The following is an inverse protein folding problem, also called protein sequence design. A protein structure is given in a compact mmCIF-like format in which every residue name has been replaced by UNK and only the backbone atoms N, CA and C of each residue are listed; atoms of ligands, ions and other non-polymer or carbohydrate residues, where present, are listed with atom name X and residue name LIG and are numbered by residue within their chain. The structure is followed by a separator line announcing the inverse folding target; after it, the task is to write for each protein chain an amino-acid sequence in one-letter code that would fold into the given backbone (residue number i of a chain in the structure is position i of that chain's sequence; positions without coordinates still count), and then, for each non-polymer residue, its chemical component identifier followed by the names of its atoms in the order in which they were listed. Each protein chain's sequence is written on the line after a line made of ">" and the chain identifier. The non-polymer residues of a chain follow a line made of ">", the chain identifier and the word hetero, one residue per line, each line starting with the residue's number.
data_IF_348155648684
#
_entry.id   IF_348155648684
#
_cell.length_a   1.000
_cell.length_b   1.000
_cell.length_c   1.000
_cell.angle_alpha   90.00
_cell.angle_beta   90.00
_cell.angle_gamma   90.00
#
_symmetry.space_group_name_H-M   'P 1'
#
loop_
_entity.id
_entity.type
_entity.pdbx_description
1 polymer ?
#
# COMPACT_ATOMS: atom_id res chain seq x y z
N UNK A 1 -12.61 7.00 45.95
CA UNK A 1 -12.51 6.66 44.16
C UNK A 1 -13.39 6.07 44.21
N UNK A 2 -14.60 5.77 43.19
CA UNK A 2 -15.65 5.45 43.12
C UNK A 2 -15.02 3.95 42.34
N UNK A 3 -14.82 2.90 42.97
CA UNK A 3 -14.54 1.25 42.97
C UNK A 3 -14.92 1.03 41.52
N UNK A 4 -16.29 1.62 41.50
CA UNK A 4 -16.72 1.02 39.89
C UNK A 4 -16.33 1.47 38.90
N UNK A 5 -15.89 2.75 38.98
CA UNK A 5 -15.10 3.14 37.81
C UNK A 5 -13.70 2.25 37.52
N UNK A 6 -12.96 1.93 38.15
CA UNK A 6 -11.55 1.23 38.11
C UNK A 6 -12.11 0.04 38.18
N UNK A 7 -13.19 -0.48 38.25
CA UNK A 7 -13.13 -1.84 37.89
C UNK A 7 -13.91 -1.91 36.09
N UNK A 8 -14.88 -0.94 35.53
CA UNK A 8 -15.36 -0.64 34.68
C UNK A 8 -14.61 -0.96 33.88
N UNK A 9 -13.20 0.54 34.17
CA UNK A 9 -11.56 0.79 33.41
C UNK A 9 -10.83 -0.65 32.80
N UNK A 10 -11.01 -1.57 34.15
CA UNK A 10 -9.97 -2.56 33.84
C UNK A 10 -10.84 -3.91 32.97
N UNK A 11 -11.80 -3.53 33.56
CA UNK A 11 -12.90 -4.75 32.30
C UNK A 11 -12.62 -4.09 31.01
N UNK A 12 -13.26 -2.87 30.42
CA UNK A 12 -13.15 -2.44 29.22
C UNK A 12 -11.53 -2.49 28.79
N UNK A 13 -10.60 -2.31 29.38
CA UNK A 13 -8.71 -2.53 28.90
C UNK A 13 -8.93 -3.80 28.29
N UNK A 14 -9.22 -5.46 29.31
CA UNK A 14 -8.68 -6.36 29.41
C UNK A 14 -10.03 -6.77 28.22
N UNK A 15 -10.97 -5.93 27.83
CA UNK A 15 -11.99 -6.33 26.73
C UNK A 15 -11.50 -6.11 25.47
N UNK A 16 -10.85 -4.71 25.65
CA UNK A 16 -9.91 -3.79 24.82
C UNK A 16 -9.07 -4.57 23.42
N UNK A 17 -8.27 -5.04 24.74
CA UNK A 17 -6.87 -5.76 24.40
C UNK A 17 -7.25 -6.85 23.72
N UNK A 18 -8.11 -8.22 24.48
CA UNK A 18 -8.44 -9.27 23.94
C UNK A 18 -9.64 -9.41 22.56
N UNK A 19 -10.20 -8.70 22.15
CA UNK A 19 -11.35 -8.49 21.26
C UNK A 19 -10.59 -7.42 20.28
N UNK A 20 -9.89 -6.46 20.17
CA UNK A 20 -9.48 -5.36 19.03
C UNK A 20 -8.33 -6.51 18.26
N UNK A 21 -7.74 -7.12 18.54
CA UNK A 21 -6.66 -7.78 17.77
C UNK A 21 -6.69 -8.80 16.69
N UNK A 22 -8.22 -9.66 17.08
CA UNK A 22 -8.66 -10.30 16.29
C UNK A 22 -9.81 -9.85 15.12
N UNK A 23 -10.36 -8.59 15.75
CA UNK A 23 -11.28 -7.86 14.68
C UNK A 23 -10.07 -7.00 13.53
N UNK A 24 -9.12 -6.92 14.33
CA UNK A 24 -8.22 -5.87 13.28
C UNK A 24 -7.65 -6.56 12.14
N UNK A 25 -7.58 -6.11 10.47
CA UNK A 25 -7.67 -6.71 9.53
C UNK A 25 -5.82 -7.41 9.53
N UNK A 26 -4.56 -7.13 10.06
CA UNK A 26 -3.33 -6.92 10.38
C UNK A 26 -3.15 -8.16 11.09
N UNK A 27 -4.20 -8.48 11.90
CA UNK A 27 -4.30 -10.00 12.91
C UNK A 27 -3.75 -11.22 11.66
N UNK A 28 -4.65 -10.71 10.41
CA UNK A 28 -4.67 -12.37 9.46
C UNK A 28 -3.25 -12.04 8.55
N UNK A 29 -2.41 -10.62 8.68
CA UNK A 29 -1.31 -10.83 8.08
C UNK A 29 -0.38 -12.16 8.21
N UNK A 30 -0.23 -13.32 7.80
CA UNK A 30 0.99 -14.46 8.05
C UNK A 30 2.23 -13.88 7.28
N UNK A 31 3.06 -14.09 8.62
CA UNK A 31 4.82 -13.72 8.14
C UNK A 31 4.68 -15.78 7.79
N UNK A 32 4.60 -16.15 6.89
CA UNK A 32 4.50 -17.07 6.40
C UNK A 32 6.35 -17.68 5.92
N UNK A 33 6.88 -16.38 5.78
CA UNK A 33 8.04 -16.11 4.46
C UNK A 33 8.75 -15.08 5.48
N UNK A 34 10.57 -15.10 5.74
CA UNK A 34 11.33 -14.63 6.12
C UNK A 34 11.74 -13.78 4.55
N UNK A 35 12.19 -12.13 5.04
CA UNK A 35 12.81 -11.39 3.85
C UNK A 35 13.63 -12.38 3.01
N UNK A 36 14.60 -12.78 3.64
CA UNK A 36 15.77 -14.12 2.55
C UNK A 36 15.30 -15.09 1.66
N UNK A 37 13.90 -15.59 2.01
CA UNK A 37 13.18 -16.45 1.36
C UNK A 37 12.20 -16.06 0.23
N UNK A 38 11.53 -14.98 0.53
CA UNK A 38 11.06 -14.22 -0.28
C UNK A 38 12.21 -13.41 -1.41
N UNK A 39 13.20 -12.93 -1.13
CA UNK A 39 14.29 -12.35 -1.96
C UNK A 39 14.50 -13.82 -2.78
N UNK A 40 14.83 -14.72 -2.26
CA UNK A 40 15.27 -16.31 -3.52
C UNK A 40 13.66 -16.84 -4.28
N UNK A 41 12.28 -16.73 -3.83
CA UNK A 41 11.34 -16.92 -4.50
C UNK A 41 12.00 -15.84 -5.36
N UNK A 42 11.73 -14.33 -5.55
CA UNK A 42 11.87 -13.59 -6.20
C UNK A 42 13.30 -13.68 -7.30
N UNK A 43 14.21 -13.78 -7.33
CA UNK A 43 15.51 -13.96 -7.92
C UNK A 43 15.05 -15.53 -9.07
N UNK A 44 14.33 -16.82 -8.39
CA UNK A 44 14.40 -17.82 -8.44
C UNK A 44 13.07 -17.55 -10.08
N UNK A 45 12.17 -16.64 -9.87
CA UNK A 45 11.22 -16.43 -10.49
C UNK A 45 11.54 -15.40 -11.83
N UNK A 46 12.39 -14.24 -11.66
CA UNK A 46 13.44 -13.53 -12.27
C UNK A 46 14.47 -14.62 -13.57
N UNK A 47 14.64 -15.70 -12.67
CA UNK A 47 16.16 -16.18 -13.39
C UNK A 47 15.12 -16.94 -14.54
N UNK A 48 13.72 -17.87 -14.36
CA UNK A 48 13.24 -17.97 -15.08
C UNK A 48 12.85 -17.73 -16.09
N UNK A 49 12.30 -15.96 -15.98
CA UNK A 49 12.05 -14.97 -17.03
C UNK A 49 13.60 -14.91 -17.73
N UNK A 50 14.55 -15.21 -17.51
CA UNK A 50 15.69 -15.05 -18.26
C UNK A 50 16.63 -13.82 -17.64
N UNK A 51 16.05 -13.08 -16.78
CA UNK A 51 16.50 -12.15 -16.06
C UNK A 51 17.70 -12.47 -14.86
N UNK A 52 18.60 -11.75 -14.53
CA UNK A 52 19.92 -11.95 -13.89
C UNK A 52 19.73 -11.45 -12.33
N UNK A 53 19.39 -10.98 -12.01
CA UNK A 53 19.45 -10.29 -10.52
C UNK A 53 20.50 -10.50 -9.79
N UNK A 54 21.45 -11.21 -10.07
CA UNK A 54 22.96 -11.19 -9.08
C UNK A 54 23.48 -9.84 -8.93
N UNK A 55 24.22 -9.29 -8.38
CA UNK A 55 25.06 -7.82 -8.24
C UNK A 55 23.66 -7.04 -7.83
N UNK A 56 22.67 -6.86 -7.98
CA UNK A 56 22.11 -6.09 -7.44
C UNK A 56 21.85 -5.89 -5.95
N UNK A 57 21.30 -4.58 -5.66
CA UNK A 57 21.38 -4.31 -4.07
C UNK A 57 19.69 -4.85 -3.72
N UNK A 58 19.47 -5.68 -2.88
CA UNK A 58 18.04 -6.06 -3.18
C UNK A 58 17.19 -5.57 -1.96
N UNK A 59 16.24 -4.96 -2.01
CA UNK A 59 15.34 -4.73 -0.59
C UNK A 59 13.84 -5.50 -0.61
N UNK A 60 13.54 -6.49 0.68
CA UNK A 60 12.63 -6.89 0.57
C UNK A 60 11.58 -6.08 1.83
N UNK A 61 10.43 -5.87 1.82
CA UNK A 61 9.75 -5.29 2.66
C UNK A 61 8.23 -6.08 2.53
N UNK A 62 7.50 -6.26 3.79
CA UNK A 62 6.36 -6.58 3.69
C UNK A 62 5.52 -5.68 3.73
N UNK A 63 4.52 -5.21 3.05
CA UNK A 63 4.06 -4.02 2.95
C UNK A 63 2.01 -4.44 2.86
N UNK A 64 1.70 -3.21 2.83
CA UNK A 64 0.15 -3.68 2.89
C UNK A 64 -0.57 -2.39 1.84
N UNK A 65 -1.52 -3.25 1.27
CA UNK A 65 -2.67 -2.34 -0.15
C UNK A 65 -3.65 -1.83 1.03
N UNK A 66 -3.78 -0.62 1.54
CA UNK A 66 -4.07 -0.09 2.69
C UNK A 66 -5.87 0.18 1.68
N UNK A 67 -5.37 0.82 0.28
CA UNK A 67 -6.50 1.03 -0.39
C UNK A 67 -7.69 -0.26 -0.73
N UNK A 68 -7.22 -1.27 -0.99
CA UNK A 68 -7.41 -2.30 -1.26
C UNK A 68 -8.13 -3.19 0.04
N UNK A 69 -7.92 -2.84 1.07
CA UNK A 69 -8.03 -3.26 2.60
C UNK A 69 -9.46 -2.66 3.48
N UNK A 70 -9.24 -1.74 2.87
CA UNK A 70 -10.36 -0.81 2.91
C UNK A 70 -11.65 -1.03 2.16
N UNK A 71 -11.24 -1.17 0.67
CA UNK A 71 -12.11 -1.48 -0.09
C UNK A 71 -13.10 -3.14 0.07
N UNK A 72 -12.13 -3.77 0.38
CA UNK A 72 -12.53 -5.49 1.23
C UNK A 72 -13.38 -5.12 2.09
N UNK A 73 -13.15 -4.59 3.82
CA UNK A 73 -13.61 -4.16 4.27
C UNK A 73 -15.19 -3.52 4.01
N UNK A 74 -15.19 -2.38 3.25
CA UNK A 74 -16.61 -2.34 2.61
C UNK A 74 -17.24 -3.23 1.66
N UNK A 75 -17.17 -3.81 1.35
CA UNK A 75 -17.50 -5.07 0.38
C UNK A 75 -18.04 -6.02 1.20
N UNK A 76 -17.14 -6.75 2.17
CA UNK A 76 -17.51 -7.90 2.85
C UNK A 76 -18.48 -7.68 4.37
N UNK A 77 -17.62 -6.73 4.84
CA UNK A 77 -17.80 -6.11 6.23
C UNK A 77 -16.28 -6.06 7.00
N UNK A 78 -15.61 -5.75 8.15
CA UNK A 78 -15.13 -5.68 9.06
C UNK A 78 -14.27 -7.71 9.15
N UNK A 79 -15.14 -8.41 9.89
CA UNK A 79 -15.25 -9.60 10.36
C UNK A 79 -15.13 -10.69 9.30
N UNK A 80 -15.49 -10.45 7.69
CA UNK A 80 -15.55 -11.53 7.05
C UNK A 80 -14.13 -11.26 6.34
N UNK A 81 -14.15 -9.40 6.11
CA UNK A 81 -12.46 -9.74 5.51
C UNK A 81 -11.37 -10.28 6.56
N UNK A 82 -11.21 -9.94 7.64
CA UNK A 82 -10.43 -11.07 8.36
C UNK A 82 -10.69 -12.15 8.20
N UNK A 83 -11.64 -12.81 7.94
CA UNK A 83 -12.09 -14.08 8.12
C UNK A 83 -11.75 -14.72 6.44
N UNK A 84 -11.36 -13.94 5.37
CA UNK A 84 -11.21 -14.26 4.09
C UNK A 84 -9.74 -14.20 4.10
N UNK A 85 -9.12 -13.21 4.66
CA UNK A 85 -7.58 -12.76 4.64
C UNK A 85 -6.80 -13.80 5.57
N UNK A 86 -7.42 -14.94 6.06
CA UNK A 86 -7.03 -15.80 6.90
C UNK A 86 -7.39 -16.92 6.00
N UNK A 87 -8.14 -17.17 4.99
CA UNK A 87 -8.50 -18.21 4.10
C UNK A 87 -7.39 -18.72 2.97
N UNK A 88 -7.59 -20.03 2.97
CA UNK A 88 -6.58 -20.43 1.62
C UNK A 88 -7.09 -19.37 0.40
N UNK A 89 -7.72 -18.70 0.45
CA UNK A 89 -8.54 -17.96 -0.87
C UNK A 89 -7.72 -16.78 -0.34
N UNK A 90 -7.01 -16.01 0.37
CA UNK A 90 -6.48 -14.70 0.86
C UNK A 90 -5.39 -14.32 -0.49
N UNK A 91 -4.66 -15.30 -1.31
CA UNK A 91 -3.51 -14.89 -1.78
C UNK A 91 -4.21 -14.46 -3.88
N UNK A 92 -5.42 -14.93 -3.90
CA UNK A 92 -6.09 -14.54 -4.91
C UNK A 92 -6.21 -12.58 -4.77
N UNK A 93 -6.62 -12.04 -3.67
CA UNK A 93 -6.09 -10.49 -3.46
C UNK A 93 -5.16 -10.60 -2.63
N UNK A 94 -3.80 -10.05 -3.23
CA UNK A 94 -2.69 -9.94 -2.63
C UNK A 94 -2.90 -8.58 -1.93
N UNK A 95 -4.03 -8.33 -0.98
CA UNK A 95 -3.84 -7.13 0.14
C UNK A 95 -2.25 -7.18 0.85
N UNK A 96 -1.99 -8.32 1.05
CA UNK A 96 -0.55 -8.25 2.09
C UNK A 96 0.36 -8.59 0.72
N UNK A 97 1.61 -7.95 0.76
CA UNK A 97 2.54 -8.72 -0.10
C UNK A 97 3.86 -8.40 0.44
N UNK A 98 5.35 -9.02 -0.20
CA UNK A 98 6.45 -8.63 0.01
C UNK A 98 6.71 -7.92 -1.16
N UNK A 99 7.38 -6.40 -1.05
CA UNK A 99 7.47 -5.94 -2.18
C UNK A 99 9.33 -6.38 -2.48
N UNK A 100 9.78 -7.17 -3.39
CA UNK A 100 11.25 -7.14 -3.70
C UNK A 100 11.58 -5.95 -4.74
N UNK A 101 12.44 -5.58 -4.46
CA UNK A 101 13.38 -4.11 -5.14
C UNK A 101 14.23 -4.53 -5.74
N UNK A 102 14.34 -4.80 -6.86
CA UNK A 102 16.27 -4.88 -7.49
C UNK A 102 16.69 -3.66 -8.06
N UNK A 103 17.33 -3.08 -7.16
CA UNK A 103 18.37 -1.37 -7.86
C UNK A 103 19.88 -1.58 -7.63
N UNK A 104 19.98 -0.69 -9.22
CA UNK A 104 21.59 -0.95 -9.74
C UNK A 104 22.48 -0.04 -8.53
N UNK A 105 23.58 -0.49 -7.95
CA UNK A 105 24.04 -0.34 -6.76
C UNK A 105 25.02 0.89 -7.45
N UNK A 106 24.58 2.49 -6.83
CA UNK A 106 25.16 3.72 -7.20
C UNK A 106 26.87 3.47 -7.53
N UNK A 107 27.49 3.95 -8.40
CA UNK A 107 29.08 3.94 -8.79
C UNK A 107 29.50 4.95 -7.74
N UNK A 108 30.54 4.30 -7.05
CA UNK A 108 31.27 5.17 -5.85
C UNK A 108 31.85 6.48 -6.47
N UNK A 109 31.89 6.97 -7.65
CA UNK A 109 31.81 7.95 -8.24
C UNK A 109 31.35 9.10 -8.35
N UNK A 110 29.85 8.48 -7.99
CA UNK A 110 28.28 9.54 -8.45
C UNK A 110 28.37 10.41 -6.80
N UNK A 111 28.62 11.55 -6.47
CA UNK A 111 28.81 12.35 -5.46
C UNK A 111 26.96 12.95 -5.18
N UNK A 112 26.33 11.99 -5.65
CA UNK A 112 24.87 12.75 -6.10
C UNK A 112 24.12 12.54 -5.04
N UNK A 113 24.08 13.50 -3.71
CA UNK A 113 23.49 13.18 -2.73
C UNK A 113 21.93 12.82 -3.16
N UNK A 114 21.39 11.87 -2.68
CA UNK A 114 19.59 11.48 -2.61
C UNK A 114 19.14 11.55 -3.96
N UNK A 115 19.28 10.85 -5.13
CA UNK A 115 18.28 10.81 -6.63
C UNK A 115 18.35 9.21 -5.56
N UNK A 116 16.56 9.06 -5.31
CA UNK A 116 15.87 8.15 -5.41
C UNK A 116 15.94 6.76 -6.69
N UNK A 117 16.90 6.08 -6.32
CA UNK A 117 17.22 5.32 -7.37
C UNK A 117 15.78 4.21 -8.18
N UNK A 118 15.61 4.25 -9.08
CA UNK A 118 13.94 3.60 -9.69
C UNK A 118 14.72 2.68 -10.03
N UNK A 119 14.37 1.33 -9.46
CA UNK A 119 14.71 0.29 -9.59
C UNK A 119 13.94 -0.07 -10.85
N UNK A 120 15.48 -1.48 -10.69
CA UNK A 120 15.36 -2.16 -12.33
C UNK A 120 14.15 -3.08 -12.60
N UNK A 121 14.06 -3.97 -11.50
CA UNK A 121 12.97 -4.61 -11.09
C UNK A 121 11.89 -4.58 -10.00
N UNK A 122 10.83 -5.27 -9.95
CA UNK A 122 9.98 -5.26 -9.24
C UNK A 122 8.76 -6.28 -9.21
N UNK A 123 9.33 -7.32 -7.83
CA UNK A 123 8.54 -8.55 -8.12
C UNK A 123 7.82 -7.92 -6.52
N UNK A 124 6.15 -8.09 -6.83
CA UNK A 124 5.27 -8.30 -5.36
C UNK A 124 5.23 -9.90 -5.34
N UNK A 125 5.38 -10.49 -4.35
CA UNK A 125 4.79 -12.45 -3.69
C UNK A 125 3.64 -12.15 -2.89
N UNK A 126 2.60 -12.84 -2.74
CA UNK A 126 1.53 -12.93 -2.31
C UNK A 126 2.31 -13.60 -0.64
N UNK A 127 1.76 -13.83 0.35
CA UNK A 127 1.99 -14.46 1.31
C UNK A 127 2.66 -15.52 1.61
N UNK A 128 1.84 -16.63 0.52
CA UNK A 128 2.70 -18.17 0.76
C UNK A 128 4.00 -17.81 -0.46
N UNK A 129 4.31 -16.38 -1.07
CA UNK A 129 5.76 -16.52 -1.69
C UNK A 129 5.47 -16.72 -3.22
N UNK A 130 4.06 -16.88 -3.65
CA UNK A 130 4.21 -17.09 -4.93
C UNK A 130 3.61 -15.31 -5.55
N UNK A 131 4.34 -15.30 -7.03
CA UNK A 131 4.46 -14.21 -7.56
C UNK A 131 3.11 -13.36 -7.25
N UNK A 132 2.35 -12.49 -7.62
CA UNK A 132 1.20 -11.44 -7.93
C UNK A 132 1.26 -10.20 -8.79
N UNK A 133 2.56 -9.91 -8.62
CA UNK A 133 2.67 -8.55 -9.39
C UNK A 133 4.41 -8.78 -10.23
N UNK A 134 4.88 -8.53 -11.12
CA UNK A 134 6.09 -8.21 -11.75
C UNK A 134 5.98 -7.34 -13.01
N UNK A 135 6.92 -6.32 -12.28
CA UNK A 135 7.29 -5.07 -13.62
C UNK A 135 8.78 -5.07 -13.23
N UNK A 136 9.05 -4.42 -15.04
CA UNK A 136 10.35 -3.90 -15.37
C UNK A 136 10.54 -2.46 -15.43
N UNK A 137 10.82 -2.05 -14.50
CA UNK A 137 10.79 -0.31 -14.33
C UNK A 137 11.93 0.58 -15.11
N UNK A 138 13.13 -0.03 -15.16
CA UNK A 138 14.41 0.98 -15.77
C UNK A 138 14.05 0.46 -17.46
N UNK A 139 13.49 0.92 -18.50
CA UNK A 139 13.21 0.56 -19.44
C UNK A 139 14.79 0.87 -20.50
N UNK A 140 15.46 0.18 -20.14
CA UNK A 140 16.80 -0.06 -20.71
C UNK A 140 17.59 0.51 -21.93
N UNK A 141 17.64 1.74 -20.41
CA UNK A 141 18.36 3.09 -21.04
C UNK A 141 19.80 3.38 -21.60
N UNK A 142 20.05 2.57 -20.73
CA UNK A 142 21.64 2.03 -20.15
C UNK A 142 22.23 0.69 -20.54
N UNK A 143 23.84 0.90 -20.84
CA UNK A 143 24.71 -0.15 -21.23
C UNK A 143 24.62 -0.73 -19.87
N UNK A 144 24.19 -0.22 -19.02
CA UNK A 144 24.75 -1.11 -17.36
C UNK A 144 23.05 -1.89 -17.03
N UNK A 145 22.37 -1.82 -17.40
CA UNK A 145 20.97 -2.25 -17.03
C UNK A 145 20.77 -3.26 -18.15
N UNK A 146 21.52 -3.58 -19.36
CA UNK A 146 21.51 -5.07 -20.23
C UNK A 146 21.77 -5.73 -19.43
N UNK A 147 23.32 -5.37 -18.64
CA UNK A 147 23.88 -7.00 -18.20
C UNK A 147 22.83 -7.93 -17.11
N UNK A 148 22.05 -7.21 -16.77
CA UNK A 148 20.83 -8.01 -15.49
C UNK A 148 19.95 -8.62 -16.78
N UNK A 149 19.55 -8.72 -18.05
CA UNK A 149 19.24 -9.31 -18.98
C UNK A 149 17.96 -8.11 -19.80
N UNK A 150 17.35 -8.57 -20.63
CA UNK A 150 16.15 -7.48 -21.14
C UNK A 150 15.33 -8.47 -21.59
N UNK A 151 14.00 -8.15 -21.09
CA UNK A 151 12.69 -8.81 -21.49
C UNK A 151 12.78 -9.08 -22.57
N UNK A 152 12.23 -10.38 -23.29
CA UNK A 152 11.90 -11.00 -24.83
C UNK A 152 13.44 -11.09 -25.48
N UNK A 153 14.28 -10.51 -25.15
CA UNK A 153 15.73 -11.26 -25.38
C UNK A 153 15.89 -12.80 -25.31
N UNK A 154 15.87 -13.18 -24.24
CA UNK A 154 15.95 -14.44 -23.33
C UNK A 154 14.78 -15.50 -24.41
N UNK A 155 15.13 -16.97 -24.71
CA UNK A 155 14.26 -17.68 -25.37
C UNK A 155 13.83 -18.13 -23.98
N UNK A 156 12.61 -18.33 -23.80
CA UNK A 156 11.85 -19.39 -22.70
C UNK A 156 11.30 -20.60 -23.27
N UNK A 157 12.22 -21.38 -23.42
CA UNK A 157 12.11 -22.82 -24.46
C UNK A 157 11.59 -24.08 -22.89
N UNK A 158 11.14 -23.49 -22.28
CA UNK A 158 10.15 -24.54 -21.58
C UNK A 158 8.60 -24.13 -21.48
N UNK A 159 8.23 -22.83 -21.84
CA UNK A 159 7.16 -22.36 -21.88
C UNK A 159 6.76 -22.85 -23.72
N UNK A 160 7.85 -22.19 -24.21
CA UNK A 160 7.23 -22.20 -25.78
C UNK A 160 7.70 -23.83 -26.01
N UNK A 161 7.85 -25.09 -25.28
CA UNK A 161 7.49 -26.35 -25.32
C UNK A 161 6.10 -26.76 -24.82
N UNK A 162 5.44 -25.59 -24.11
CA UNK A 162 4.19 -26.25 -23.84
C UNK A 162 2.86 -25.94 -24.74
N UNK A 163 3.67 -25.00 -25.57
CA UNK A 163 2.64 -24.15 -26.59
C UNK A 163 2.71 -25.33 -27.77
N UNK A 164 4.30 -25.51 -28.23
CA UNK A 164 4.55 -25.81 -29.36
C UNK A 164 5.39 -27.39 -29.37
N UNK A 165 4.13 -28.17 -29.27
CA UNK A 165 3.76 -29.68 -29.35
C UNK A 165 4.02 -30.53 -30.78
N UNK A 166 5.14 -31.06 -30.76
CA UNK A 166 4.72 -32.20 -31.68
C UNK A 166 4.11 -33.12 -31.38
N UNK A 167 2.89 -33.88 -31.81
CA UNK A 167 2.00 -35.15 -31.57
C UNK A 167 2.24 -36.12 -30.42
N UNK A 168 2.74 -35.71 -28.98
CA UNK A 168 3.52 -35.86 -28.41
C UNK A 168 3.32 -36.02 -27.00
N UNK A 169 2.07 -36.65 -26.38
CA UNK A 169 2.04 -36.73 -25.00
C UNK A 169 2.54 -36.53 -23.70
N UNK A 170 4.10 -35.95 -24.02
CA UNK A 170 5.09 -36.28 -23.39
C UNK A 170 5.96 -34.92 -23.15
N UNK A 171 5.69 -34.17 -22.63
CA UNK A 171 6.40 -32.37 -22.21
C UNK A 171 8.09 -32.79 -22.89
N UNK A 172 8.66 -33.83 -22.61
CA UNK A 172 10.25 -34.21 -22.88
C UNK A 172 10.44 -34.40 -24.19
N UNK A 173 9.23 -34.86 -25.31
CA UNK A 173 10.09 -34.67 -26.43
C UNK A 173 9.38 -33.33 -26.95
N UNK A 174 8.76 -32.62 -26.94
CA UNK A 174 8.41 -31.45 -27.25
C UNK A 174 9.31 -30.43 -26.74
N UNK A 175 10.17 -30.63 -25.65
CA UNK A 175 11.29 -30.18 -25.40
C UNK A 175 12.67 -30.12 -26.46
N UNK A 176 12.60 -31.53 -26.26
CA UNK A 176 13.83 -32.48 -27.48
C UNK A 176 13.75 -31.65 -28.72
N UNK A 177 12.44 -31.77 -29.42
CA UNK A 177 11.90 -31.20 -30.71
C UNK A 177 12.79 -29.50 -31.06
N UNK A 178 12.08 -28.91 -30.07
CA UNK A 178 12.52 -27.56 -30.23
C UNK A 178 14.29 -27.54 -29.49
N UNK A 179 14.98 -27.75 -28.85
CA UNK A 179 16.09 -28.12 -28.87
C UNK A 179 16.58 -28.13 -30.27
N UNK A 180 16.44 -29.05 -31.65
CA UNK A 180 17.20 -28.75 -32.60
C UNK A 180 16.71 -27.59 -33.70
N UNK A 181 15.77 -26.47 -32.96
CA UNK A 181 15.75 -25.34 -33.60
C UNK A 181 16.54 -24.08 -32.86
N UNK A 182 17.77 -23.44 -33.91
CA UNK A 182 18.46 -22.40 -33.35
C UNK A 182 17.72 -21.15 -32.28
N UNK A 183 18.47 -20.78 -31.37
CA UNK A 183 17.74 -19.28 -30.54
C UNK A 183 17.75 -18.36 -31.86
N UNK A 184 18.57 -18.34 -32.94
CA UNK A 184 18.28 -16.84 -33.88
C UNK A 184 17.45 -17.45 -34.37
N UNK A 185 16.54 -18.70 -34.99
CA UNK A 185 15.51 -18.80 -35.44
C UNK A 185 14.49 -18.59 -35.04
N UNK A 186 14.65 -18.89 -33.61
CA UNK A 186 13.43 -18.48 -32.46
C UNK A 186 12.96 -17.10 -32.38
N UNK A 187 14.08 -16.20 -31.99
CA UNK A 187 14.34 -14.98 -31.89
C UNK A 187 13.30 -14.25 -32.98
N UNK A 188 13.82 -14.75 -34.21
CA UNK A 188 13.45 -13.58 -35.32
C UNK A 188 12.42 -14.25 -36.43
N UNK A 189 11.86 -15.28 -36.17
CA UNK A 189 10.62 -16.20 -36.78
C UNK A 189 9.44 -16.47 -36.32
N UNK A 190 10.10 -16.52 -34.47
CA UNK A 190 8.09 -16.48 -34.30
C UNK A 190 7.58 -15.16 -34.13
N UNK A 191 6.34 -14.79 -34.26
CA UNK A 191 5.72 -13.17 -33.55
C UNK A 191 4.30 -13.52 -33.68
N UNK A 192 3.90 -12.23 -33.10
CA UNK A 192 2.35 -13.08 -32.94
C UNK A 192 1.69 -12.51 -34.35
N UNK A 193 0.51 -12.88 -34.22
CA UNK A 193 -0.53 -12.10 -35.33
C UNK A 193 -1.76 -12.55 -34.96
N UNK A 194 -3.15 -11.45 -34.25
CA UNK A 194 -4.04 -11.93 -33.80
C UNK A 194 -5.21 -12.26 -34.97
N UNK A 195 -5.10 -11.65 -36.60
CA UNK A 195 -5.83 -11.75 -37.22
C UNK A 195 -6.16 -13.11 -37.64
N UNK A 196 -7.72 -13.72 -37.77
CA UNK A 196 -7.90 -14.69 -37.89
C UNK A 196 -7.80 -15.52 -39.07
N UNK A 197 -6.22 -16.40 -38.99
CA UNK A 197 -5.57 -17.13 -40.24
C UNK A 197 -5.71 -18.77 -39.87
N UNK A 198 -5.98 -19.44 -40.67
CA UNK A 198 -6.75 -20.50 -40.35
C UNK A 198 -5.53 -21.13 -39.42
N UNK A 199 -6.17 -21.57 -38.12
CA UNK A 199 -5.41 -21.90 -37.07
C UNK A 199 -4.49 -23.04 -37.14
N UNK A 200 -2.72 -23.03 -37.52
CA UNK A 200 -1.63 -23.71 -37.57
C UNK A 200 -1.94 -24.56 -36.82
N UNK A 201 -1.73 -25.89 -36.90
CA UNK A 201 -1.44 -26.91 -36.06
C UNK A 201 0.35 -26.68 -35.16
N UNK A 202 0.25 -27.23 -33.88
CA UNK A 202 1.84 -26.95 -33.41
C UNK A 202 2.21 -27.55 -34.29
N UNK A 203 2.63 -28.97 -34.68
CA UNK A 203 3.56 -29.27 -35.68
C UNK A 203 3.84 -28.37 -36.78
N UNK A 204 2.74 -28.42 -37.74
CA UNK A 204 3.19 -27.45 -38.65
C UNK A 204 4.39 -26.07 -38.29
N UNK A 205 3.75 -25.63 -37.30
CA UNK A 205 4.70 -24.41 -36.56
C UNK A 205 6.15 -24.52 -36.25
N UNK A 206 6.30 -26.04 -35.26
CA UNK A 206 7.02 -26.73 -35.67
C UNK A 206 8.23 -26.79 -36.78
N UNK A 207 7.36 -27.73 -37.58
CA UNK A 207 8.25 -27.73 -39.39
C UNK A 207 8.08 -26.76 -40.20
N UNK A 208 7.44 -25.89 -39.69
CA UNK A 208 8.04 -23.92 -40.43
C UNK A 208 9.69 -23.80 -39.63
N UNK A 209 9.69 -23.57 -38.31
CA UNK A 209 10.87 -23.43 -37.50
C UNK A 209 11.89 -24.02 -37.98
N UNK A 210 11.72 -25.67 -38.00
CA UNK A 210 12.80 -26.80 -38.52
C UNK A 210 13.13 -25.84 -40.01
N UNK A 211 12.17 -25.56 -40.87
CA UNK A 211 12.64 -24.99 -41.99
C UNK A 211 12.91 -23.86 -41.96
N UNK A 212 13.11 -23.08 -41.31
CA UNK A 212 13.48 -21.49 -41.65
C UNK A 212 12.33 -20.78 -41.76
N UNK A 213 11.25 -21.14 -42.05
CA UNK A 213 9.78 -20.30 -42.38
C UNK A 213 9.48 -19.44 -41.05
N UNK A 214 8.42 -18.47 -41.11
CA UNK A 214 8.25 -17.68 -40.15
C UNK A 214 6.85 -18.55 -39.54
N UNK A 215 6.86 -18.52 -38.33
CA UNK A 215 5.82 -18.98 -37.24
C UNK A 215 5.21 -18.38 -36.78
N UNK A 216 3.81 -18.10 -36.69
CA UNK A 216 2.64 -17.55 -36.44
C UNK A 216 1.83 -18.26 -35.27
N UNK A 217 2.26 -17.01 -33.99
CA UNK A 217 1.49 -17.62 -32.75
C UNK A 217 0.17 -17.04 -32.95
N UNK A 218 -0.98 -17.86 -32.81
CA UNK A 218 -2.16 -16.76 -32.95
C UNK A 218 -2.61 -16.72 -31.46
N UNK A 219 -3.94 -15.85 -31.21
CA UNK A 219 -4.72 -16.32 -30.24
C UNK A 219 -4.73 -17.14 -29.12
N UNK A 220 -4.86 -18.14 -30.18
CA UNK A 220 -4.95 -19.72 -28.39
C UNK A 220 -3.88 -19.96 -28.40
N UNK A 221 -2.49 -20.13 -28.99
CA UNK A 221 -0.94 -20.10 -28.38
C UNK A 221 -0.87 -19.05 -27.57
N UNK A 222 -1.12 -17.72 -27.47
CA UNK A 222 -1.67 -16.73 -27.00
C UNK A 222 -1.74 -17.59 -25.18
N UNK A 223 -3.11 -17.75 -25.65
CA UNK A 223 -3.59 -17.77 -24.07
C UNK A 223 -3.42 -19.48 -23.87
N UNK A 224 -2.51 -20.29 -24.09
CA UNK A 224 -2.10 -20.87 -23.74
C UNK A 224 -0.79 -20.85 -22.74
N UNK A 225 -0.17 -19.91 -23.80
CA UNK A 225 1.44 -19.38 -22.80
C UNK A 225 0.74 -18.40 -21.44
N UNK A 226 -0.01 -17.33 -21.79
CA UNK A 226 -0.53 -16.96 -20.83
C UNK A 226 -1.04 -18.00 -19.13
N UNK A 227 -1.29 -18.83 -19.55
CA UNK A 227 -1.91 -20.60 -18.95
C UNK A 227 -0.87 -21.09 -17.42
N UNK A 228 0.03 -20.84 -18.97
CA UNK A 228 1.14 -21.82 -18.09
C UNK A 228 2.00 -21.03 -17.23
N UNK A 229 1.76 -19.18 -17.56
CA UNK A 229 2.87 -18.53 -16.91
C UNK A 229 1.90 -18.75 -15.39
N UNK A 230 0.40 -18.86 -15.43
CA UNK A 230 -0.14 -18.29 -14.31
C UNK A 230 -0.33 -19.41 -13.31
N UNK A 231 -0.21 -20.75 -14.28
CA UNK A 231 0.27 -21.77 -12.69
C UNK A 231 1.02 -21.70 -11.43
N UNK A 232 2.03 -20.62 -12.21
CA UNK A 232 2.94 -20.52 -11.39
C UNK A 232 2.85 -19.15 -10.49
N UNK A 233 1.54 -18.70 -10.49
CA UNK A 233 1.45 -17.48 -9.63
C UNK A 233 0.48 -17.81 -8.61
N UNK A 234 0.45 -16.59 -8.27
CA UNK A 234 -0.85 -16.40 -6.53
C UNK A 234 -2.32 -16.79 -7.41
N UNK A 235 -2.25 -16.37 -8.51
CA UNK A 235 -3.68 -16.47 -9.07
C UNK A 235 -4.31 -18.05 -10.56
N UNK A 236 -3.35 -19.37 -9.70
CA UNK A 236 -3.59 -20.18 -10.28
C UNK A 236 -4.73 -21.17 -10.11
N UNK A 237 -5.38 -20.82 -9.05
CA UNK A 237 -6.79 -21.25 -8.29
C UNK A 237 -7.87 -20.57 -9.44
N UNK A 238 -8.06 -19.30 -10.08
CA UNK A 238 -8.79 -18.74 -10.62
C UNK A 238 -8.68 -18.93 -12.59
N UNK A 239 -10.21 -19.27 -12.52
CA UNK A 239 -10.68 -19.52 -14.19
C UNK A 239 -10.51 -18.22 -14.94
N UNK A 240 -10.08 -18.10 -15.59
CA UNK A 240 -9.46 -16.90 -16.49
C UNK A 240 -10.48 -16.79 -17.58
N UNK A 241 -10.74 -14.91 -18.20
CA UNK A 241 -11.16 -15.59 -19.01
C UNK A 241 -10.34 -13.73 -19.67
N UNK A 242 -10.27 -14.44 -21.04
CA UNK A 242 -9.63 -13.26 -22.18
C UNK A 242 -10.33 -12.01 -22.51
N UNK A 243 -10.38 -11.11 -21.86
CA UNK A 243 -11.04 -9.85 -22.05
C UNK A 243 -10.95 -8.83 -23.23
N UNK A 244 -9.59 -8.77 -23.51
CA UNK A 244 -8.88 -8.19 -24.47
C UNK A 244 -7.61 -8.55 -24.82
N UNK A 245 -6.96 -8.91 -26.29
CA UNK A 245 -5.59 -9.53 -26.37
C UNK A 245 -5.39 -8.37 -27.59
N UNK A 246 -4.01 -7.95 -27.70
CA UNK A 246 -3.49 -6.86 -28.46
C UNK A 246 -2.22 -7.21 -28.68
N UNK A 247 -1.70 -7.09 -30.17
CA UNK A 247 -0.27 -7.15 -30.32
C UNK A 247 0.38 -5.66 -30.36
N UNK A 248 1.20 -5.56 -29.58
CA UNK A 248 1.96 -4.27 -29.92
C UNK A 248 3.17 -4.14 -30.13
N UNK A 249 3.78 -3.38 -30.66
CA UNK A 249 5.58 -3.27 -30.99
C UNK A 249 6.12 -2.01 -29.27
N UNK A 250 7.30 -3.09 -29.24
CA UNK A 250 8.19 -2.24 -27.82
C UNK A 250 9.51 -2.54 -28.10
N UNK A 251 10.20 -1.31 -28.25
CA UNK A 251 11.72 -1.43 -28.48
C UNK A 251 11.96 -2.53 -29.60
N UNK A 252 11.10 -2.75 -30.88
CA UNK A 252 11.41 -3.83 -31.80
C UNK A 252 10.98 -5.25 -31.68
N UNK A 253 10.45 -5.07 -30.89
CA UNK A 253 9.88 -6.53 -30.56
C UNK A 253 8.55 -6.69 -30.05
N UNK A 254 8.03 -7.73 -30.81
CA UNK A 254 6.25 -7.72 -30.83
C UNK A 254 5.86 -8.38 -29.90
N UNK A 255 4.78 -7.62 -28.97
CA UNK A 255 4.42 -8.37 -27.79
C UNK A 255 3.06 -8.03 -27.45
N UNK A 256 2.34 -9.26 -26.85
CA UNK A 256 1.09 -9.79 -27.08
C UNK A 256 0.56 -9.11 -25.21
N UNK A 257 -0.33 -8.30 -25.63
CA UNK A 257 -1.13 -7.57 -24.07
C UNK A 257 -2.27 -8.15 -23.67
N UNK A 258 -2.28 -8.95 -22.98
CA UNK A 258 -3.80 -9.53 -21.93
C UNK A 258 -4.36 -8.98 -21.14
N UNK A 259 -5.54 -8.55 -21.52
CA UNK A 259 -6.28 -8.07 -20.00
C UNK A 259 -7.11 -9.51 -19.94
N UNK A 260 -7.24 -10.11 -19.02
CA UNK A 260 -7.80 -11.15 -18.13
C UNK A 260 -8.88 -10.62 -16.81
N UNK A 261 -10.00 -11.50 -16.66
CA UNK A 261 -10.81 -11.10 -16.32
C UNK A 261 -11.72 -12.63 -16.10
N UNK A 262 -11.32 -13.05 -14.13
CA UNK A 262 -12.29 -14.18 -13.82
C UNK A 262 -13.37 -13.81 -14.11
N UNK A 263 -14.49 -15.81 -14.54
CA UNK A 263 -15.70 -15.34 -14.44
C UNK A 263 -16.41 -15.05 -12.95
N UNK A 264 -15.89 -14.96 -11.70
CA UNK A 264 -16.68 -14.46 -11.01
C UNK A 264 -15.75 -13.87 -9.39
N UNK A 265 -16.64 -12.51 -9.65
CA UNK A 265 -15.84 -11.63 -8.57
C UNK A 265 -15.07 -12.22 -7.80
N UNK A 266 -13.90 -12.10 -7.25
CA UNK A 266 -13.11 -12.79 -5.36
C UNK A 266 -13.80 -11.63 -4.85
N UNK A 267 -13.98 -12.10 -3.74
CA UNK A 267 -14.80 -10.87 -2.25
C UNK A 267 -15.43 -9.76 -2.64
N UNK A 268 -15.79 -10.48 -4.13
CA UNK A 268 -16.67 -8.73 -4.07
C UNK A 268 -16.24 -8.02 -5.06
N UNK A 269 -14.87 -8.14 -5.27
CA UNK A 269 -14.21 -7.33 -5.91
C UNK A 269 -13.77 -7.81 -7.70
N UNK A 270 -13.96 -7.09 -8.46
CA UNK A 270 -13.56 -7.55 -9.95
C UNK A 270 -11.64 -7.51 -9.94
N UNK A 271 -11.15 -8.99 -10.12
CA UNK A 271 -9.90 -8.75 -9.81
C UNK A 271 -9.84 -8.46 -11.98
N UNK A 272 -9.10 -7.50 -12.43
CA UNK A 272 -8.50 -7.52 -13.44
C UNK A 272 -6.61 -7.64 -13.48
N UNK A 273 -6.42 -8.62 -14.57
CA UNK A 273 -5.13 -8.59 -14.70
C UNK A 273 -4.08 -8.71 -15.87
N UNK A 274 -3.27 -7.76 -16.44
CA UNK A 274 -2.92 -7.14 -17.85
C UNK A 274 -1.49 -7.94 -17.56
N UNK A 275 -1.34 -8.71 -18.68
CA UNK A 275 0.14 -9.32 -18.42
C UNK A 275 0.75 -9.18 -19.95
N UNK A 276 1.75 -8.79 -20.35
CA UNK A 276 2.79 -8.85 -21.62
C UNK A 276 3.77 -9.56 -21.74
N UNK A 277 3.52 -10.13 -22.74
CA UNK A 277 4.39 -11.80 -23.24
C UNK A 277 5.18 -11.19 -24.57
N UNK A 278 6.51 -11.48 -24.61
CA UNK A 278 6.98 -11.40 -26.11
C UNK A 278 6.72 -12.97 -26.50
N UNK A 279 7.37 -12.35 -28.07
CA UNK A 279 7.11 -14.29 -28.95
C UNK A 279 7.81 -15.36 -28.48
N UNK A 280 9.09 -14.52 -27.39
CA UNK A 280 10.11 -15.10 -27.10
C UNK A 280 9.77 -16.31 -25.83
N UNK A 281 8.50 -16.31 -25.15
CA UNK A 281 7.55 -17.28 -24.18
C UNK A 281 8.20 -16.42 -22.67
N UNK A 282 9.17 -15.44 -23.00
CA UNK A 282 9.17 -14.75 -21.18
C UNK A 282 7.86 -13.89 -21.27
N UNK A 283 7.62 -13.72 -19.65
CA UNK A 283 6.53 -12.80 -19.18
C UNK A 283 7.87 -11.60 -18.58
N UNK A 284 7.07 -10.47 -19.73
CA UNK A 284 7.72 -8.97 -19.18
C UNK A 284 7.24 -8.78 -18.27
N UNK A 285 5.98 -7.96 -17.96
CA UNK A 285 5.51 -7.69 -16.63
C UNK A 285 3.81 -8.54 -16.78
N UNK A 286 3.39 -8.64 -15.29
CA UNK A 286 2.38 -8.75 -15.17
C UNK A 286 1.78 -8.24 -13.78
N UNK A 287 0.61 -7.11 -14.01
CA UNK A 287 0.08 -6.68 -13.04
C UNK A 287 -1.60 -6.38 -12.61
N UNK A 288 -2.06 -6.31 -11.39
CA UNK A 288 -3.14 -6.76 -10.90
C UNK A 288 -4.10 -5.50 -10.92
N UNK A 289 -4.94 -5.51 -11.09
CA UNK A 289 -5.79 -4.21 -10.69
C UNK A 289 -7.52 -4.92 -10.16
N UNK A 290 -7.64 -4.29 -8.61
CA UNK A 290 -9.03 -4.29 -7.91
C UNK A 290 -10.06 -3.17 -8.01
N UNK A 291 -10.73 -3.70 -8.55
CA UNK A 291 -11.95 -2.66 -8.42
C UNK A 291 -13.29 -3.21 -8.07
N UNK A 292 -14.13 -2.13 -7.09
CA UNK A 292 -15.23 -2.51 -6.64
C UNK A 292 -16.39 -3.04 -7.56
N UNK A 293 -17.12 -4.20 -7.45
CA UNK A 293 -18.21 -4.58 -8.69
C UNK A 293 -19.46 -3.36 -8.30
N UNK A 294 -19.82 -2.88 -6.84
CA UNK A 294 -20.40 -1.84 -6.09
C UNK A 294 -19.76 -0.24 -6.53
N UNK A 295 -20.34 0.37 -7.73
CA UNK A 295 -19.99 1.71 -7.85
C UNK A 295 -20.29 2.90 -6.79
N UNK A 296 -19.31 2.98 -5.96
CA UNK A 296 -19.62 4.03 -4.98
C UNK A 296 -20.35 5.08 -5.28
N UNK A 297 -21.67 5.17 -4.95
CA UNK A 297 -22.21 7.03 -4.38
C UNK A 297 -21.46 7.89 -3.86
N UNK A 298 -20.51 8.50 -4.58
CA UNK A 298 -19.44 9.32 -3.98
C UNK A 298 -20.28 10.11 -2.75
N UNK A 299 -21.43 10.99 -2.82
CA UNK A 299 -22.58 11.62 -2.09
C UNK A 299 -22.56 11.55 -0.66
N UNK A 300 -22.26 10.64 -0.42
CA UNK A 300 -22.36 10.31 1.21
C UNK A 300 -20.82 10.83 2.15
N UNK A 301 -19.72 10.63 1.47
CA UNK A 301 -18.49 10.78 2.19
C UNK A 301 -18.46 12.43 2.06
N UNK A 302 -18.64 13.36 1.33
CA UNK A 302 -18.41 14.73 1.46
C UNK A 302 -19.74 15.01 2.17
N UNK A 303 -20.85 14.41 1.96
CA UNK A 303 -22.20 15.54 2.94
C UNK A 303 -21.41 15.19 4.64
N UNK A 304 -21.06 13.82 5.03
CA UNK A 304 -20.43 13.30 6.52
C UNK A 304 -19.46 14.88 6.45
N UNK A 305 -18.29 15.19 5.71
CA UNK A 305 -16.98 15.69 5.79
C UNK A 305 -17.47 16.87 6.00
N UNK A 306 -18.70 17.39 4.89
CA UNK A 306 -19.38 18.66 4.98
C UNK A 306 -19.76 18.92 6.83
N UNK A 307 -21.00 17.91 7.12
CA UNK A 307 -21.47 18.32 8.72
C UNK A 307 -20.80 18.34 9.69
N UNK A 308 -19.12 17.23 9.11
CA UNK A 308 -18.33 17.49 10.16
C UNK A 308 -17.20 18.98 10.47
N UNK A 309 -17.33 19.67 9.33
CA UNK A 309 -16.89 20.66 8.67
C UNK A 309 -17.77 21.94 9.55
N UNK A 310 -19.02 22.04 9.73
CA UNK A 310 -19.98 22.43 9.79
C UNK A 310 -19.93 22.46 11.52
N UNK A 311 -19.55 21.37 11.97
CA UNK A 311 -19.61 21.14 13.60
C UNK A 311 -18.69 21.45 13.78
N UNK A 312 -17.14 21.34 13.93
CA UNK A 312 -15.81 22.26 14.08
C UNK A 312 -16.16 23.26 13.50
N UNK A 313 -16.65 24.45 12.86
CA UNK A 313 -17.08 25.68 12.66
C UNK A 313 -18.25 26.08 14.00
N UNK A 314 -19.05 25.58 13.92
CA UNK A 314 -19.93 25.91 15.12
C UNK A 314 -18.92 25.71 16.62
N UNK A 315 -18.58 24.87 16.63
CA UNK A 315 -17.54 24.63 17.56
C UNK A 315 -16.65 25.64 18.08
N UNK A 316 -16.03 26.17 16.87
CA UNK A 316 -15.29 27.24 16.30
C UNK A 316 -16.07 28.12 17.60
N UNK A 317 -17.04 28.88 16.47
CA UNK A 317 -18.03 29.49 16.59
C UNK A 317 -18.47 29.54 18.03
N UNK A 318 -18.67 28.59 19.09
CA UNK A 318 -19.11 28.74 20.55
C UNK A 318 -17.69 29.05 21.04
N UNK A 319 -16.68 28.76 21.09
CA UNK A 319 -15.56 28.88 21.88
C UNK A 319 -15.13 30.19 21.50
N UNK A 320 -15.09 30.93 19.92
CA UNK A 320 -14.96 32.29 20.01
C UNK A 320 -15.86 33.56 21.10
N UNK A 321 -17.65 33.34 21.05
CA UNK A 321 -18.21 33.79 21.92
C UNK A 321 -18.42 33.37 23.18
N UNK A 322 -17.68 32.46 23.98
CA UNK A 322 -17.65 32.04 25.09
C UNK A 322 -16.37 32.97 25.55
N UNK A 323 -15.21 32.90 24.99
CA UNK A 323 -14.12 33.64 25.18
C UNK A 323 -14.55 35.33 25.14
N UNK A 324 -14.89 35.59 23.95
CA UNK A 324 -15.46 37.02 24.13
C UNK A 324 -16.59 37.60 25.63
N UNK A 325 -16.89 36.62 25.80
CA UNK A 325 -18.08 36.65 26.84
C UNK A 325 -17.23 36.80 28.33
N UNK A 326 -16.09 35.82 28.00
CA UNK A 326 -15.56 35.74 29.61
C UNK A 326 -14.63 36.93 29.75
N UNK A 327 -14.38 37.16 28.84
CA UNK A 327 -12.97 38.48 28.25
C UNK A 327 -13.85 40.00 28.72
N UNK A 328 -14.90 39.86 27.99
CA UNK A 328 -15.76 40.99 28.83
C UNK A 328 -16.01 40.83 30.72
N UNK A 329 -16.13 39.72 30.84
CA UNK A 329 -16.82 39.23 32.01
C UNK A 329 -15.24 39.10 33.48
N UNK A 330 -14.15 39.70 32.85
CA UNK A 330 -12.62 39.98 33.16
C UNK A 330 -12.50 38.16 34.40
N UNK A 331 -12.74 37.33 33.75
CA UNK A 331 -12.66 36.19 34.59
C UNK A 331 -11.86 35.28 34.23
N UNK A 332 -10.90 36.10 33.12
CA UNK A 332 -10.14 35.42 32.11
C UNK A 332 -8.94 35.93 32.76
N UNK A 333 -7.53 35.08 32.67
CA UNK A 333 -6.14 35.27 33.19
C UNK A 333 -5.57 35.20 31.67
N UNK A 334 -5.53 36.79 31.13
CA UNK A 334 -4.91 36.98 29.74
C UNK A 334 -3.74 36.73 29.89
N UNK A 335 -2.53 37.03 31.11
CA UNK A 335 -1.14 36.93 30.62
C UNK A 335 -0.72 35.31 30.48
N UNK A 336 -1.16 34.36 31.65
CA UNK A 336 -0.88 32.78 31.65
C UNK A 336 -1.46 32.39 30.28
N UNK A 337 -2.93 32.68 29.81
CA UNK A 337 -3.22 31.92 28.47
C UNK A 337 -2.05 32.66 27.24
N UNK A 338 -1.83 33.58 27.29
CA UNK A 338 -1.30 34.19 26.05
C UNK A 338 0.05 33.79 25.66
N UNK A 339 0.84 33.13 27.01
CA UNK A 339 2.29 32.70 27.07
C UNK A 339 2.36 31.26 26.75
N UNK A 340 1.27 30.55 26.93
CA UNK A 340 1.49 29.25 26.56
C UNK A 340 0.64 29.28 25.04
N UNK A 341 -0.09 29.97 24.88
CA UNK A 341 -0.24 30.13 23.35
C UNK A 341 0.49 30.24 22.43
N UNK A 342 1.22 31.47 22.78
CA UNK A 342 2.37 31.54 22.19
C UNK A 342 3.38 30.71 21.92
N UNK A 343 4.02 29.73 22.82
CA UNK A 343 4.48 28.78 22.72
C UNK A 343 4.25 27.77 21.78
N UNK A 344 2.53 27.50 21.93
CA UNK A 344 2.05 26.55 21.10
C UNK A 344 1.89 26.85 20.05
N UNK A 345 1.55 27.77 19.22
CA UNK A 345 1.73 28.73 17.84
C UNK A 345 2.96 28.43 17.42
N UNK A 346 4.61 29.27 18.36
CA UNK A 346 6.07 28.82 17.81
C UNK A 346 6.32 27.41 17.49
N UNK A 347 5.92 26.02 18.38
CA UNK A 347 6.30 24.83 18.22
C UNK A 347 6.01 24.37 17.15
N UNK A 348 4.48 24.87 16.64
CA UNK A 348 3.33 24.16 15.60
C UNK A 348 3.76 24.75 14.43
N UNK A 349 4.26 26.11 14.30
CA UNK A 349 4.47 26.57 12.95
C UNK A 349 6.37 25.98 12.87
N UNK A 350 7.20 25.86 13.65
CA UNK A 350 8.41 25.57 13.60
C UNK A 350 8.17 23.48 13.07
N UNK A 351 7.15 22.93 13.59
CA UNK A 351 7.00 21.35 13.09
C UNK A 351 6.30 21.62 12.07
N UNK A 352 5.83 22.73 11.22
CA UNK A 352 5.36 22.60 9.83
C UNK A 352 6.40 23.06 9.20
N UNK A 353 7.02 23.97 9.30
CA UNK A 353 8.57 24.21 8.61
C UNK A 353 9.57 23.26 8.13
N UNK A 354 9.34 22.29 9.33
CA UNK A 354 10.35 21.23 9.08
C UNK A 354 9.93 19.68 8.59
N UNK A 355 8.71 19.72 8.33
CA UNK A 355 7.72 18.89 7.69
C UNK A 355 7.16 19.16 6.80
N UNK A 356 7.59 20.37 6.04
CA UNK A 356 6.36 20.92 5.29
C UNK A 356 7.40 20.14 3.79
N UNK A 357 7.74 19.35 2.97
CA UNK A 357 8.52 18.68 2.35
C UNK A 357 7.82 19.38 0.97
N UNK A 358 6.45 19.66 0.46
CA UNK A 358 5.46 20.13 -0.08
C UNK A 358 6.16 21.79 -0.73
N UNK A 359 6.16 22.50 0.00
CA UNK A 359 7.12 23.92 -0.59
C UNK A 359 8.45 23.53 -1.50
N UNK A 360 9.11 22.50 -1.40
CA UNK A 360 10.04 22.81 -2.45
C UNK A 360 9.78 22.26 -3.63
N UNK A 361 8.84 21.49 -4.18
CA UNK A 361 8.56 21.42 -5.35
C UNK A 361 8.02 22.33 -6.72
N UNK A 362 7.14 23.30 -5.81
CA UNK A 362 6.67 24.44 -6.22
C UNK A 362 7.97 25.70 -6.75
N UNK A 363 9.08 25.46 -6.25
CA UNK A 363 10.01 26.62 -6.02
C UNK A 363 11.52 25.65 -6.58
N UNK A 364 11.65 24.86 -6.99
CA UNK A 364 13.00 24.16 -8.05
C UNK A 364 13.11 25.59 -8.81
N UNK A 365 12.83 26.18 -9.04
CA UNK A 365 13.70 27.66 -9.79
C UNK A 365 13.82 28.25 -9.20
N UNK A 366 12.92 29.06 -7.57
CA UNK A 366 13.57 30.38 -7.02
C UNK A 366 14.54 30.69 -6.90
N UNK A 367 15.41 31.26 -6.13
CA UNK A 367 16.02 32.43 -5.66
C UNK A 367 16.24 31.36 -4.39
N UNK A 368 17.33 31.11 -3.40
CA UNK A 368 17.03 30.88 -2.06
C UNK A 368 16.74 31.76 -1.27
N UNK A 369 16.45 33.20 -1.61
CA UNK A 369 16.02 34.13 -0.44
C UNK A 369 14.13 33.76 -0.71
N UNK A 370 13.92 33.55 -1.64
CA UNK A 370 12.21 33.25 -2.25
C UNK A 370 11.77 32.00 -0.96
N UNK A 371 12.55 31.36 -1.52
CA UNK A 371 11.84 29.91 -0.11
C UNK A 371 12.51 30.40 1.04
N UNK A 372 13.15 31.03 1.80
CA UNK A 372 12.77 31.19 2.82
C UNK A 372 12.23 31.82 3.28
N UNK A 373 11.43 33.34 2.37
CA UNK A 373 10.68 34.25 2.49
C UNK A 373 9.23 33.39 2.50
N UNK A 374 9.19 32.27 1.69
CA UNK A 374 8.27 31.77 1.91
C UNK A 374 7.93 30.49 3.34
N UNK A 375 8.92 30.08 3.67
CA UNK A 375 8.97 29.51 4.97
C UNK A 375 8.53 30.08 5.97
N UNK A 376 9.07 31.42 6.08
CA UNK A 376 8.98 32.68 7.31
C UNK A 376 7.77 33.04 6.63
N UNK A 377 6.59 33.17 5.63
CA UNK A 377 5.19 33.19 5.77
C UNK A 377 4.42 31.89 5.90
N UNK A 378 4.87 31.36 5.62
CA UNK A 378 3.95 29.86 6.02
C UNK A 378 4.63 29.85 7.81
N UNK A 379 5.35 29.49 8.26
CA UNK A 379 6.07 29.50 9.70
C UNK A 379 4.70 30.82 10.47
N UNK A 380 5.46 32.16 10.19
CA UNK A 380 4.43 33.30 10.67
C UNK A 380 2.30 32.67 10.75
N UNK A 381 1.88 32.28 9.33
CA UNK A 381 0.49 32.25 9.42
C UNK A 381 -0.11 30.95 10.05
N UNK A 382 0.65 29.85 10.34
CA UNK A 382 0.72 28.84 11.06
C UNK A 382 0.99 29.28 12.65
N UNK A 383 1.85 29.96 12.53
CA UNK A 383 2.05 30.06 13.95
C UNK A 383 1.18 31.16 14.33
N UNK A 384 0.83 31.93 13.92
CA UNK A 384 -0.11 33.33 14.13
C UNK A 384 -1.48 32.35 14.43
N UNK A 385 -2.03 31.55 13.54
CA UNK A 385 -3.25 31.49 13.68
C UNK A 385 -3.35 30.17 14.49
N UNK A 386 -2.61 29.73 14.83
CA UNK A 386 -2.83 28.47 16.15
C UNK A 386 -2.47 28.76 17.52
N UNK A 387 -1.56 30.04 17.41
CA UNK A 387 -1.32 30.57 18.60
C UNK A 387 -3.20 31.77 18.51
N UNK A 388 -3.71 32.40 17.67
CA UNK A 388 -4.95 33.21 18.02
C UNK A 388 -6.26 31.48 18.35
N UNK A 389 -5.92 30.87 18.02
CA UNK A 389 -6.83 29.87 18.25
C UNK A 389 -6.17 29.09 19.82
N UNK A 390 -5.61 28.95 20.22
CA UNK A 390 -4.81 28.14 21.24
C UNK A 390 -5.49 29.37 22.38
N UNK A 391 -5.04 30.56 21.84
CA UNK A 391 -5.03 31.68 23.48
C UNK A 391 -6.61 31.71 23.34
N UNK A 392 -7.59 31.12 22.49
CA UNK A 392 -9.10 31.23 22.54
C UNK A 392 -9.84 30.56 23.46
N UNK A 393 -9.13 29.27 23.21
CA UNK A 393 -9.07 27.84 23.61
C UNK A 393 -8.48 27.55 25.14
N UNK A 394 -7.47 28.05 25.81
CA UNK A 394 -6.79 27.93 27.05
C UNK A 394 -7.42 28.68 27.54
N UNK A 395 -7.93 30.40 26.86
CA UNK A 395 -8.17 31.06 28.04
C UNK A 395 -9.96 30.49 28.68
N UNK A 396 -10.19 30.15 27.54
CA UNK A 396 -11.92 29.72 27.75
C UNK A 396 -12.06 28.60 29.08
N UNK A 397 -11.35 27.50 28.28
CA UNK A 397 -10.50 26.17 28.72
C UNK A 397 -10.35 26.48 30.51
N UNK A 398 -9.41 27.18 31.03
CA UNK A 398 -8.48 27.75 32.29
C UNK A 398 -10.14 28.12 33.29
N UNK A 399 -10.52 29.08 32.42
CA UNK A 399 -11.72 29.85 33.38
C UNK A 399 -12.69 28.80 33.74
N UNK A 400 -13.24 27.84 32.59
CA UNK A 400 -14.06 26.91 32.99
C UNK A 400 -13.88 26.26 34.10
N UNK A 401 -12.39 25.64 33.87
CA UNK A 401 -12.35 25.07 35.06
C UNK A 401 -12.03 25.19 36.32
N UNK A 402 -11.56 26.26 36.13
CA UNK A 402 -10.96 26.93 37.92
C UNK A 402 -13.02 27.26 38.24
N UNK A 403 -13.34 27.55 37.90
CA UNK A 403 -15.26 27.40 38.38
C UNK A 403 -15.52 26.18 38.33
N UNK A 404 -15.71 25.21 37.56
CA UNK A 404 -16.08 23.69 37.92
C UNK A 404 -15.56 22.65 38.66
N UNK A 405 -14.25 22.97 37.84
CA UNK A 405 -13.19 21.62 38.75
C UNK A 405 -12.01 22.32 39.34
N UNK A 406 -12.56 23.16 40.38
CA UNK A 406 -11.67 23.57 41.09
C UNK A 406 -9.91 22.41 41.69
N UNK A 407 -10.70 21.04 42.01
CA UNK A 407 -10.16 19.87 42.58
C UNK A 407 -8.81 19.42 41.40
N UNK A 408 -9.57 19.43 40.76
CA UNK A 408 -8.30 19.09 39.02
C UNK A 408 -7.73 20.26 38.34
N UNK A 409 -7.92 21.07 38.91
CA UNK A 409 -6.74 22.51 38.97
C UNK A 409 -5.53 22.35 39.97
N UNK A 410 -6.31 21.72 41.29
CA UNK A 410 -4.84 21.47 42.18
C UNK A 410 -3.90 20.15 41.65
N UNK A 411 -5.21 19.32 41.38
CA UNK A 411 -3.90 18.05 40.60
C UNK A 411 -2.79 18.71 39.95
N UNK A 412 -3.21 19.59 38.33
CA UNK A 412 -2.61 19.92 37.24
C UNK A 412 -1.05 21.10 38.10
N UNK A 413 -1.91 21.53 39.66
CA UNK A 413 -0.75 22.43 39.46
C UNK A 413 0.37 21.35 40.58
N UNK A 414 -0.37 20.72 41.29
CA UNK A 414 1.03 19.69 42.14
C UNK A 414 2.01 18.88 40.86
N UNK A 415 1.49 18.84 39.64
CA UNK A 415 1.99 18.11 38.81
C UNK A 415 3.08 19.41 38.15
N UNK A 416 2.62 20.35 37.73
CA UNK A 416 3.38 21.30 37.12
C UNK A 416 4.66 21.54 38.17
N UNK A 417 4.59 21.86 39.72
CA UNK A 417 5.34 21.67 41.16
C UNK A 417 6.76 20.75 41.22
N UNK A 418 6.28 19.45 40.26
CA UNK A 418 7.02 18.21 40.54
C UNK A 418 6.69 17.17 41.41
N UNK A 419 5.23 17.91 42.05
CA UNK A 419 4.89 16.88 43.37
C UNK A 419 4.38 15.43 42.84
N UNK A 420 4.92 14.66 41.55
CA UNK A 420 4.58 13.59 41.60
C UNK A 420 4.03 12.58 42.92
N UNK A 421 4.04 12.34 43.74
CA UNK A 421 4.31 11.64 44.93
C UNK A 421 2.71 11.73 45.64
N UNK A 422 2.62 12.56 45.20
CA UNK A 422 1.02 13.30 45.70
C UNK A 422 -0.54 12.52 45.64
N UNK A 423 -1.27 11.98 46.78
CA UNK A 423 -2.28 10.71 46.91
C UNK A 423 -3.23 11.83 45.86
N UNK A 424 -3.52 13.14 45.52
CA UNK A 424 -4.33 13.87 44.17
C UNK A 424 -4.19 13.36 42.84
N UNK A 425 -2.63 13.25 42.75
CA UNK A 425 -1.75 13.65 41.24
C UNK A 425 -2.18 11.36 41.17
N UNK A 426 -1.97 10.65 42.27
CA UNK A 426 -1.72 9.14 41.77
C UNK A 426 -3.65 9.01 41.68
N UNK A 427 -4.43 9.60 42.61
CA UNK A 427 -5.80 9.01 42.54
C UNK A 427 -6.50 9.65 41.24
N UNK A 428 -5.93 10.72 40.37
CA UNK A 428 -6.50 11.45 38.71
C UNK A 428 -5.95 10.75 37.96
N UNK A 429 -4.75 10.28 37.84
CA UNK A 429 -4.02 9.45 37.12
C UNK A 429 -4.40 7.85 36.50
N UNK A 430 -4.91 7.54 38.28
CA UNK A 430 -5.24 6.02 37.98
C UNK A 430 -6.78 6.37 37.64
N UNK A 431 -7.70 7.60 37.80
CA UNK A 431 -9.25 7.83 37.04
C UNK A 431 -8.60 7.97 35.84
N UNK A 432 -7.97 8.41 35.22
CA UNK A 432 -7.24 8.75 33.90
C UNK A 432 -7.59 7.46 32.97
N UNK A 433 -6.68 6.73 33.78
CA UNK A 433 -6.29 5.04 32.92
C UNK A 433 -7.66 4.10 32.87
N UNK A 434 -8.60 4.56 34.22
CA UNK A 434 -9.70 3.65 34.08
C UNK A 434 -10.21 4.64 33.09
N UNK A 435 -11.17 5.45 33.10
CA UNK A 435 -11.53 6.46 31.98
C UNK A 435 -11.15 5.20 30.44
N UNK A 436 -9.96 6.12 29.99
CA UNK A 436 -9.39 5.32 29.13
C UNK A 436 -10.09 3.83 29.02
N UNK A 437 -9.64 2.98 29.75
CA UNK A 437 -10.44 1.43 29.95
C UNK A 437 -11.55 1.20 29.43
N UNK A 438 -12.93 2.11 30.17
CA UNK A 438 -13.49 2.53 29.63
C UNK A 438 -14.01 2.64 28.48
N UNK A 439 -13.70 3.76 27.65
CA UNK A 439 -13.64 4.15 26.37
C UNK A 439 -13.01 2.96 25.25
N UNK A 440 -11.83 2.55 25.60
CA UNK A 440 -11.70 1.45 25.07
C UNK A 440 -12.55 0.02 24.70
N UNK A 441 -13.38 -0.11 26.30
CA UNK A 441 -14.25 -1.35 25.90
C UNK A 441 -15.60 -0.42 25.27
N UNK A 442 -15.80 0.56 24.88
CA UNK A 442 -17.15 1.23 24.40
C UNK A 442 -16.93 0.92 22.95
N UNK A 443 -15.35 1.25 22.87
CA UNK A 443 -14.68 1.69 20.99
C UNK A 443 -15.14 -0.08 20.20
N UNK A 444 -14.61 -0.84 21.07
CA UNK A 444 -15.11 -2.34 20.94
C UNK A 444 -15.99 -2.70 20.67
N UNK A 445 -17.11 -2.57 21.81
CA UNK A 445 -18.38 -3.09 21.72
C UNK A 445 -19.16 -1.85 20.75
N UNK A 446 -18.65 -1.06 20.05
CA UNK A 446 -18.88 -0.42 18.86
C UNK A 446 -19.07 -1.21 17.84
N UNK A 447 -17.53 -1.47 17.48
CA UNK A 447 -17.18 -2.29 16.41
C UNK A 447 -17.93 -4.00 16.58
N UNK A 448 -18.27 -4.53 17.60
CA UNK A 448 -18.99 -5.64 17.31
C UNK A 448 -20.65 -5.14 17.32
N UNK A 449 -20.79 -4.73 17.54
CA UNK A 449 -22.28 -3.83 17.40
C UNK A 449 -22.59 -3.02 16.20
N UNK A 450 -21.24 -2.62 15.25
CA UNK A 450 -21.75 -2.43 13.82
C UNK A 450 -20.39 -2.78 12.74
N UNK A 451 -20.44 -4.25 12.43
CA UNK A 451 -19.97 -4.62 11.94
C UNK A 451 -19.27 -3.74 10.30
N UNK A 452 -20.24 -2.99 9.89
CA UNK A 452 -19.66 -1.94 8.78
C UNK A 452 -18.94 -0.88 9.07
N UNK A 453 -18.41 -0.76 10.72
CA UNK A 453 -17.54 0.30 11.14
C UNK A 453 -15.86 -0.52 10.71
N UNK A 454 -15.09 0.26 9.66
CA UNK A 454 -13.88 0.44 8.97
C UNK A 454 -13.21 0.79 10.08
N UNK A 455 -11.57 0.06 10.02
CA UNK A 455 -10.78 0.22 10.53
C UNK A 455 -10.06 1.19 9.58
N UNK A 456 -9.52 2.23 9.46
CA UNK A 456 -8.92 3.21 8.90
C UNK A 456 -6.95 2.49 9.19
N UNK A 457 -6.49 2.19 8.12
CA UNK A 457 -5.03 1.71 8.08
C UNK A 457 -4.00 3.07 7.81
N UNK A 458 -3.00 3.07 8.35
CA UNK A 458 -1.92 4.03 8.05
C UNK A 458 -1.04 3.46 6.74
N UNK A 459 -0.74 4.51 5.65
CA UNK A 459 -0.01 3.61 4.59
C UNK A 459 1.66 3.12 4.71
N UNK A 460 2.39 3.64 5.90
CA UNK A 460 3.55 3.70 6.02
C UNK A 460 3.70 2.75 7.18
N UNK A 461 3.18 1.28 7.24
CA UNK A 461 3.86 0.66 8.43
C UNK A 461 4.37 -0.45 7.51
N UNK A 462 5.63 -0.68 7.40
CA UNK A 462 6.56 -2.31 7.07
C UNK A 462 6.04 -3.09 7.90
N UNK A 463 4.89 -4.12 8.00
CA UNK A 463 4.24 -4.82 8.90
C UNK A 463 5.61 -5.59 9.83
N UNK A 464 6.67 -5.84 9.19
CA UNK A 464 7.86 -6.40 9.85
C UNK A 464 8.98 -5.38 11.08
N UNK A 465 8.33 -4.26 11.00
CA UNK A 465 8.74 -3.35 11.98
C UNK A 465 8.18 -2.75 13.05
N UNK A 466 7.07 -3.04 12.90
CA UNK A 466 5.97 -2.69 13.27
C UNK A 466 5.06 -3.77 14.75
N UNK A 467 4.26 -3.16 16.20
CA UNK A 467 4.06 -3.80 17.12
C UNK A 467 2.99 -4.15 16.52
N UNK A 468 2.38 -5.54 16.53
CA UNK A 468 1.01 -5.98 15.74
C UNK A 468 -0.08 -5.80 17.20
N UNK A 469 -0.66 -5.65 16.94
CA UNK A 469 -1.81 -5.02 18.38
C UNK A 469 -1.93 -6.49 19.18
#
# INVERSE_FOLDING_TARGET
>A
MDLMILVLGLIGLVWGTMLLAPQHPDASAAQEMDSEVAIEAAKQFLSSQGLFPDGLQVTALMERDVKLLADLQHTLTRPTTVSFLESEYRNQIAAYYWNIRFDIPPDESDDTFWTPSTPLFEVRLAQDGNVSEFRVLDQQTSARSRRFGVPGEHLNRTALSSIIRADTSNDFQARRALQGVADSVLANRLYFNLEPVDSVGPEDLLNALLTNQNAVLDSSYVTALIAYHLENTAYAALDWNVDSLRVSTSSGTRIAVAKLTPDAPVAGLKVELEIFLPSTGTMSQMTASYKTVQQREKESGEFIAFIAAGLYGLLGFIFIVVFFRRLIGRVLDVKSAMVDAMLLGLMTGGVTVLFTSDLTTALQSAPIWGSILLYLLSFSAVAGSVAIFGFVVAGVSDSIVRETYSGKMNTLLLLRQGNIRSQAVGASLVRGVAVSGILIGISVLALQLFPDLHLTLEENQATDLTFRP
#
